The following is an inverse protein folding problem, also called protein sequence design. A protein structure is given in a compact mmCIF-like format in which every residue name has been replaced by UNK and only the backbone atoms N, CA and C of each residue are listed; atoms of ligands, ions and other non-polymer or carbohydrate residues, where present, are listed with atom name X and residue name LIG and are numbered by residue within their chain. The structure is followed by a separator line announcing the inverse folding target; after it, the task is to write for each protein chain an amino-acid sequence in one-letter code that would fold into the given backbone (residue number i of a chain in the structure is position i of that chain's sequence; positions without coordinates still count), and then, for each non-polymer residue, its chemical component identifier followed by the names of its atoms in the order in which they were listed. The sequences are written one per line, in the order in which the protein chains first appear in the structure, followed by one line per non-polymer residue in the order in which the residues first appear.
data_IF_809957034676
#
_entry.id   IF_809957034676
#
_cell.length_a   1.000
_cell.length_b   1.000
_cell.length_c   1.000
_cell.angle_alpha   90.00
_cell.angle_beta   90.00
_cell.angle_gamma   90.00
#
_symmetry.space_group_name_H-M   'P 1'
#
loop_
_entity.id
_entity.type
_entity.pdbx_description
1 polymer ?
#
# COMPACT_ATOMS: atom_id res chain seq x y z
N UNK A 1 -55.90 -74.01 -38.40
CA UNK A 1 -55.04 -73.51 -36.57
C UNK A 1 -53.66 -72.55 -36.86
N UNK A 2 -53.54 -71.78 -37.49
CA UNK A 2 -52.20 -71.08 -37.61
C UNK A 2 -51.75 -70.26 -36.24
N UNK A 3 -50.83 -70.65 -35.63
CA UNK A 3 -50.23 -69.96 -34.60
C UNK A 3 -49.32 -68.54 -35.50
N UNK A 4 -49.81 -67.17 -35.08
CA UNK A 4 -48.86 -66.41 -34.82
C UNK A 4 -47.57 -66.34 -33.86
N UNK A 5 -45.97 -66.99 -34.45
CA UNK A 5 -45.31 -66.60 -33.03
C UNK A 5 -44.99 -64.77 -33.54
N UNK A 6 -44.80 -64.09 -32.06
CA UNK A 6 -44.43 -62.74 -31.72
C UNK A 6 -42.95 -62.35 -31.11
N UNK A 7 -42.47 -61.58 -32.03
CA UNK A 7 -40.75 -61.60 -31.75
C UNK A 7 -40.96 -60.26 -31.44
N UNK A 8 -40.25 -60.31 -30.04
CA UNK A 8 -40.33 -59.24 -29.33
C UNK A 8 -39.19 -58.43 -29.40
N UNK A 9 -38.77 -57.49 -29.80
CA UNK A 9 -37.57 -56.94 -30.33
C UNK A 9 -36.80 -56.02 -29.14
N UNK A 10 -35.73 -56.20 -28.46
CA UNK A 10 -35.24 -55.65 -27.57
C UNK A 10 -34.83 -54.28 -27.92
N UNK A 11 -34.54 -53.00 -28.05
CA UNK A 11 -34.04 -52.37 -28.02
C UNK A 11 -33.47 -51.72 -27.19
N UNK A 12 -31.71 -52.25 -27.17
CA UNK A 12 -30.95 -51.47 -26.14
C UNK A 12 -30.76 -50.19 -26.38
N UNK A 13 -31.20 -49.31 -25.07
CA UNK A 13 -30.67 -48.02 -25.26
C UNK A 13 -29.55 -47.96 -24.51
N UNK A 14 -28.68 -47.44 -25.06
CA UNK A 14 -27.16 -47.28 -24.82
C UNK A 14 -27.28 -45.65 -24.04
N UNK A 15 -27.03 -45.53 -23.24
CA UNK A 15 -27.25 -44.21 -21.91
C UNK A 15 -25.90 -43.80 -22.15
N UNK A 16 -25.35 -42.72 -22.99
CA UNK A 16 -23.96 -42.45 -22.52
C UNK A 16 -23.80 -41.67 -21.76
N UNK A 17 -23.03 -42.15 -20.09
CA UNK A 17 -22.61 -40.89 -19.53
C UNK A 17 -21.51 -40.42 -19.21
N UNK A 18 -21.92 -39.33 -20.03
CA UNK A 18 -20.38 -38.10 -20.57
C UNK A 18 -20.40 -37.83 -18.82
N UNK A 19 -19.41 -38.44 -18.24
CA UNK A 19 -18.76 -37.93 -16.78
C UNK A 19 -17.85 -36.61 -17.27
N UNK A 20 -18.50 -35.33 -17.26
CA UNK A 20 -17.69 -34.07 -17.40
C UNK A 20 -16.75 -33.96 -16.48
N UNK A 21 -15.73 -34.16 -15.83
CA UNK A 21 -14.71 -33.67 -15.29
C UNK A 21 -14.95 -32.41 -14.94
N UNK A 22 -15.46 -31.59 -14.44
CA UNK A 22 -15.62 -29.84 -14.12
C UNK A 22 -14.16 -30.01 -13.38
N UNK A 23 -13.44 -29.53 -14.16
CA UNK A 23 -11.90 -28.62 -13.59
C UNK A 23 -12.16 -27.58 -13.07
N UNK A 24 -11.95 -27.67 -11.63
CA UNK A 24 -12.56 -26.55 -10.72
C UNK A 24 -11.14 -25.54 -11.32
N UNK A 25 -11.05 -24.61 -12.27
CA UNK A 25 -10.29 -23.60 -12.52
C UNK A 25 -10.30 -22.73 -11.02
N UNK A 26 -9.54 -23.36 -10.09
CA UNK A 26 -8.90 -22.55 -8.89
C UNK A 26 -8.00 -21.58 -9.62
N UNK A 27 -8.43 -20.21 -9.63
CA UNK A 27 -7.44 -19.23 -10.33
C UNK A 27 -6.54 -19.07 -9.24
N UNK A 28 -5.41 -19.54 -9.29
CA UNK A 28 -4.08 -19.52 -8.12
C UNK A 28 -4.16 -17.81 -7.97
N UNK A 29 -4.33 -17.44 -7.25
CA UNK A 29 -4.09 -16.06 -7.02
C UNK A 29 -2.37 -15.59 -6.84
N UNK A 30 -2.02 -14.99 -8.00
CA UNK A 30 -0.52 -14.27 -8.06
C UNK A 30 0.27 -14.27 -6.89
N UNK A 31 1.17 -15.29 -6.37
CA UNK A 31 1.60 -14.85 -4.97
C UNK A 31 2.82 -14.05 -5.49
N UNK A 32 2.84 -12.60 -4.49
CA UNK A 32 3.41 -11.20 -4.55
C UNK A 32 4.87 -11.46 -3.92
N UNK A 33 6.00 -11.51 -4.34
CA UNK A 33 7.29 -11.94 -3.74
C UNK A 33 7.26 -10.42 -2.51
N UNK A 34 8.51 -10.35 -1.59
CA UNK A 34 8.37 -8.87 -0.95
C UNK A 34 8.78 -8.04 -1.81
N UNK A 35 9.77 -8.49 -2.79
CA UNK A 35 10.38 -7.50 -3.36
C UNK A 35 9.30 -6.72 -4.55
N UNK A 36 8.88 -7.16 -4.92
CA UNK A 36 7.26 -6.80 -5.82
C UNK A 36 6.56 -6.12 -5.05
N UNK A 37 6.10 -6.40 -4.25
CA UNK A 37 5.31 -5.59 -3.04
C UNK A 37 5.95 -3.79 -3.09
N UNK A 38 7.28 -4.34 -2.43
CA UNK A 38 7.56 -3.14 -2.21
C UNK A 38 8.21 -2.15 -3.49
N UNK A 39 8.55 -2.82 -4.41
CA UNK A 39 8.52 -1.84 -5.71
C UNK A 39 7.26 -1.23 -6.10
N UNK A 40 6.00 -2.53 -6.08
CA UNK A 40 4.91 -1.87 -6.08
C UNK A 40 4.52 -0.46 -5.28
N UNK A 41 4.56 -0.45 -4.08
CA UNK A 41 4.08 0.71 -3.14
C UNK A 41 4.92 1.92 -3.48
N UNK A 42 6.17 1.39 -3.88
CA UNK A 42 7.15 2.66 -4.11
C UNK A 42 6.61 3.32 -5.45
N UNK A 43 6.19 2.60 -6.77
CA UNK A 43 5.35 3.45 -7.34
C UNK A 43 4.05 4.03 -7.47
N UNK A 44 3.51 3.53 -6.55
CA UNK A 44 2.28 4.57 -6.08
C UNK A 44 2.74 5.75 -5.12
N UNK A 45 3.11 5.59 -4.70
CA UNK A 45 3.91 6.46 -3.26
C UNK A 45 4.49 8.16 -4.42
N UNK A 46 5.06 7.44 -5.87
CA UNK A 46 6.15 7.99 -6.58
C UNK A 46 4.99 9.05 -7.18
N UNK A 47 4.07 8.22 -8.07
CA UNK A 47 3.14 8.51 -8.56
C UNK A 47 1.97 9.51 -7.71
N UNK A 48 1.41 9.31 -6.53
CA UNK A 48 0.77 9.76 -5.60
C UNK A 48 1.15 11.12 -5.49
N UNK A 49 2.55 11.11 -4.97
CA UNK A 49 3.37 12.18 -3.96
C UNK A 49 2.86 12.93 -3.14
N UNK A 50 1.67 12.96 -3.23
CA UNK A 50 1.03 13.74 -1.99
C UNK A 50 -0.20 12.61 -0.77
N UNK A 51 0.44 12.71 0.24
CA UNK A 51 -0.33 11.72 1.49
C UNK A 51 -0.54 11.96 2.47
N UNK A 52 -1.47 11.72 3.59
CA UNK A 52 -1.66 11.93 4.41
C UNK A 52 -0.40 11.26 5.58
N UNK A 53 -0.06 12.21 6.26
CA UNK A 53 0.99 12.00 7.68
C UNK A 53 -0.08 12.15 8.88
N UNK A 54 -0.29 10.94 9.77
CA UNK A 54 -1.07 10.41 10.88
C UNK A 54 -0.25 11.20 11.85
N UNK A 55 0.05 11.58 12.70
CA UNK A 55 0.61 11.56 14.29
C UNK A 55 -0.75 11.48 15.37
N UNK A 56 -0.29 11.53 16.79
CA UNK A 56 -0.47 11.57 18.08
C UNK A 56 -0.18 13.07 18.54
N UNK A 57 -1.17 13.96 19.22
CA UNK A 57 -1.35 14.84 19.72
C UNK A 57 -1.15 14.17 21.57
N UNK A 58 -0.92 14.95 22.18
CA UNK A 58 -0.78 15.06 23.31
C UNK A 58 -1.63 14.98 24.79
N UNK A 59 -2.93 13.56 23.86
CA UNK A 59 -4.27 13.55 24.63
C UNK A 59 -4.57 11.89 23.97
N UNK A 60 -3.57 11.43 22.65
CA UNK A 60 -3.53 10.64 22.37
C UNK A 60 -4.66 10.55 21.22
N UNK A 61 -5.03 11.77 20.43
CA UNK A 61 -5.44 11.76 19.33
C UNK A 61 -5.29 11.67 18.03
N UNK A 62 -5.46 10.70 16.80
CA UNK A 62 -5.04 10.74 15.71
C UNK A 62 -4.93 12.85 15.07
N UNK A 63 -3.84 12.85 14.49
CA UNK A 63 -3.67 13.87 13.74
C UNK A 63 -3.72 14.03 12.52
N UNK A 64 -4.65 14.17 11.54
CA UNK A 64 -4.11 13.61 10.01
C UNK A 64 -3.90 14.81 9.36
N UNK A 65 -3.24 15.20 8.26
CA UNK A 65 -2.90 16.50 7.15
C UNK A 65 -2.28 15.84 6.10
N UNK A 66 -2.60 16.94 4.99
CA UNK A 66 -1.97 15.87 3.50
C UNK A 66 -0.59 17.03 3.69
N UNK A 67 0.59 16.11 3.06
CA UNK A 67 2.17 15.98 2.79
C UNK A 67 2.06 15.76 1.49
N UNK A 68 2.98 17.10 1.01
CA UNK A 68 3.63 16.85 -0.30
C UNK A 68 5.12 16.15 0.14
N UNK A 69 5.12 14.54 0.05
CA UNK A 69 6.43 14.09 0.13
C UNK A 69 7.67 14.03 -1.20
N UNK A 70 8.56 13.75 -0.18
CA UNK A 70 9.69 13.54 -1.62
C UNK A 70 9.67 11.97 -1.95
N UNK A 71 9.74 11.17 -3.19
CA UNK A 71 9.84 9.61 -3.12
C UNK A 71 10.79 9.30 -2.42
N UNK A 72 9.91 7.84 -1.95
CA UNK A 72 10.80 7.36 -1.18
C UNK A 72 12.10 6.99 -1.68
N UNK A 73 13.29 6.75 -0.96
CA UNK A 73 14.42 5.99 -0.99
C UNK A 73 14.32 4.46 -1.03
N UNK A 74 15.96 3.81 -1.43
CA UNK A 74 15.88 2.49 -1.80
C UNK A 74 15.71 2.36 -0.37
N UNK A 75 15.64 2.20 0.95
CA UNK A 75 15.34 1.70 2.09
C UNK A 75 13.89 2.21 2.17
N UNK A 76 12.88 3.24 1.82
CA UNK A 76 11.39 3.51 1.72
C UNK A 76 11.75 4.52 2.63
N UNK A 77 12.84 5.12 3.31
CA UNK A 77 12.41 6.56 3.86
C UNK A 77 12.01 7.77 3.04
N UNK A 78 10.94 8.30 3.55
CA UNK A 78 9.90 9.16 3.00
C UNK A 78 10.39 10.46 4.14
N UNK A 79 10.99 11.51 3.00
CA UNK A 79 10.85 12.74 3.88
C UNK A 79 9.90 13.90 3.33
N UNK A 80 9.60 15.04 4.09
CA UNK A 80 8.91 16.18 4.05
C UNK A 80 9.33 17.59 4.74
N UNK A 81 8.86 18.60 4.18
CA UNK A 81 9.51 19.84 4.49
C UNK A 81 8.49 20.46 4.98
N UNK A 82 8.83 20.95 6.12
CA UNK A 82 7.89 21.78 7.33
C UNK A 82 7.92 22.92 8.20
N UNK A 83 7.72 23.60 8.55
CA UNK A 83 7.81 24.79 9.11
C UNK A 83 8.20 23.92 11.13
N UNK A 84 9.52 24.24 11.65
CA UNK A 84 9.70 23.58 12.66
C UNK A 84 8.60 24.25 14.05
N UNK A 85 8.19 25.31 14.04
CA UNK A 85 7.05 25.56 15.23
C UNK A 85 5.45 24.83 14.73
N UNK A 86 5.64 23.79 13.41
CA UNK A 86 3.97 23.53 13.38
C UNK A 86 3.72 22.28 14.39
N UNK A 87 2.49 22.42 14.77
CA UNK A 87 1.95 21.10 15.32
C UNK A 87 2.16 19.68 15.38
N UNK A 88 2.47 19.55 14.31
CA UNK A 88 3.14 17.76 13.75
C UNK A 88 4.64 17.76 14.24
N UNK A 89 5.44 19.09 14.45
CA UNK A 89 7.07 18.71 14.91
C UNK A 89 6.89 18.58 16.25
N UNK A 90 5.98 19.14 17.24
CA UNK A 90 5.89 18.73 18.62
C UNK A 90 5.33 17.79 18.65
N UNK A 91 4.10 17.47 18.11
CA UNK A 91 3.81 15.52 18.25
C UNK A 91 4.19 14.72 18.20
N UNK A 92 5.14 14.90 16.87
CA UNK A 92 6.39 13.85 16.60
C UNK A 92 7.82 14.02 17.61
N UNK A 93 8.34 15.44 18.03
CA UNK A 93 9.44 14.67 18.97
C UNK A 93 8.70 14.39 20.51
N UNK A 94 7.32 14.41 20.60
CA UNK A 94 6.71 13.37 21.82
C UNK A 94 6.19 12.18 21.50
N UNK A 95 5.56 11.87 20.15
CA UNK A 95 5.50 10.66 20.13
C UNK A 95 6.18 10.12 18.76
N UNK A 96 7.07 9.74 18.39
CA UNK A 96 7.65 9.21 17.02
C UNK A 96 7.19 8.02 16.33
N UNK A 97 5.88 7.39 16.59
CA UNK A 97 5.44 6.71 15.32
C UNK A 97 4.26 7.52 15.30
N UNK A 98 4.56 7.24 13.44
CA UNK A 98 3.60 8.10 12.96
C UNK A 98 3.05 6.97 11.62
N UNK A 99 2.16 7.40 11.02
CA UNK A 99 1.96 6.77 9.78
C UNK A 99 1.25 7.56 8.63
N UNK A 100 1.80 6.98 7.43
CA UNK A 100 2.13 7.35 6.26
C UNK A 100 0.55 6.71 5.49
N UNK A 101 -0.31 7.30 4.79
CA UNK A 101 -0.87 6.63 4.12
C UNK A 101 -1.30 7.81 2.71
N UNK A 102 -0.90 6.64 1.46
CA UNK A 102 -0.95 7.09 0.37
C UNK A 102 -2.31 6.72 -0.68
N UNK A 103 -3.16 7.22 -1.24
CA UNK A 103 -4.22 6.97 -2.00
C UNK A 103 -4.22 6.81 -3.71
N UNK A 104 -4.02 5.81 -4.54
CA UNK A 104 -3.94 6.67 -6.32
C UNK A 104 -5.58 5.78 -5.92
N UNK A 105 -6.11 6.63 -6.53
CA UNK A 105 -7.75 6.80 -6.75
C UNK A 105 -7.86 5.87 -8.42
N UNK A 106 -7.09 6.30 -9.59
CA UNK A 106 -6.94 5.57 -10.46
C UNK A 106 -6.59 4.25 -10.67
N UNK A 107 -5.64 4.02 -9.88
CA UNK A 107 -5.62 2.33 -9.76
C UNK A 107 -6.20 1.73 -8.88
N UNK A 108 -6.79 2.52 -7.70
CA UNK A 108 -7.82 1.86 -7.00
C UNK A 108 -6.24 0.86 -5.57
N UNK A 109 -5.45 1.97 -6.10
CA UNK A 109 -4.26 1.34 -4.65
C UNK A 109 -4.43 2.16 -3.72
N UNK A 110 -3.52 1.41 -2.61
CA UNK A 110 -2.92 2.06 -1.21
C UNK A 110 -1.72 1.92 -0.63
N UNK A 111 -1.17 2.78 -0.21
CA UNK A 111 0.00 2.15 0.52
C UNK A 111 -0.01 3.02 1.73
N UNK A 112 0.20 1.81 3.09
CA UNK A 112 -0.19 2.29 4.57
C UNK A 112 1.71 1.83 4.76
N UNK A 113 2.23 2.91 5.52
CA UNK A 113 3.30 2.76 6.04
C UNK A 113 3.11 3.23 7.06
N UNK A 114 3.36 2.16 8.40
CA UNK A 114 4.05 2.59 9.87
C UNK A 114 5.15 2.60 10.23
N UNK A 115 5.42 3.75 10.65
CA UNK A 115 7.40 4.25 11.01
C UNK A 115 7.53 5.03 12.21
N UNK A 116 8.60 5.32 12.00
CA UNK A 116 9.37 6.23 12.75
C UNK A 116 9.72 7.13 12.44
N UNK A 117 9.27 8.77 12.90
CA UNK A 117 9.63 10.06 12.48
C UNK A 117 10.91 10.57 13.59
N UNK A 118 11.13 11.43 12.92
CA UNK A 118 12.07 12.12 13.81
C UNK A 118 12.05 14.02 12.80
N UNK A 119 12.38 14.71 13.48
CA UNK A 119 12.36 16.15 13.02
C UNK A 119 14.44 16.51 12.61
N UNK A 120 14.41 16.71 11.34
CA UNK A 120 15.79 16.81 11.05
C UNK A 120 16.28 18.55 10.72
N UNK A 121 17.41 18.73 11.09
CA UNK A 121 17.64 20.40 10.67
C UNK A 121 19.05 20.20 10.56
N UNK A 122 19.80 19.35 9.91
CA UNK A 122 20.72 19.18 9.49
C UNK A 122 20.70 20.22 8.16
N UNK A 123 22.22 21.09 8.19
CA UNK A 123 22.24 21.82 6.72
C UNK A 123 22.24 21.24 5.36
N UNK A 124 23.10 19.99 5.57
CA UNK A 124 23.24 19.26 4.19
C UNK A 124 21.99 18.64 3.53
N UNK A 125 20.96 17.60 4.89
CA UNK A 125 20.20 17.11 4.58
C UNK A 125 18.76 18.20 3.71
N UNK A 126 18.51 19.87 4.30
CA UNK A 126 18.22 20.48 3.33
C UNK A 126 17.88 21.01 2.49
N UNK A 127 19.45 21.47 2.02
CA UNK A 127 19.61 21.28 0.81
C UNK A 127 19.55 20.06 -0.46
N UNK A 128 19.41 18.90 0.03
CA UNK A 128 19.52 17.87 -0.86
C UNK A 128 17.42 17.38 -1.08
N UNK A 129 17.06 18.02 0.20
CA UNK A 129 15.18 17.92 0.22
C UNK A 129 14.79 19.04 -0.08
N UNK A 130 15.34 20.05 -1.20
CA UNK A 130 14.20 21.45 -1.16
C UNK A 130 14.07 21.04 -2.86
N UNK A 131 12.57 21.98 -2.52
CA UNK A 131 11.93 22.14 -4.23
C UNK A 131 11.58 23.98 -4.11
N UNK A 132 12.01 23.91 -5.14
CA UNK A 132 11.99 25.27 -5.76
C UNK A 132 11.06 26.50 -5.52
N UNK A 133 9.58 25.50 -5.65
CA UNK A 133 8.30 26.57 -5.36
C UNK A 133 7.61 26.01 -4.32
N UNK A 134 8.52 25.75 -3.22
CA UNK A 134 8.67 25.87 -1.49
C UNK A 134 9.33 27.45 -1.24
N UNK A 135 9.84 28.27 -1.95
CA UNK A 135 10.17 29.58 -1.68
C UNK A 135 8.92 30.36 -0.85
N UNK A 136 7.80 30.10 -1.33
CA UNK A 136 6.86 31.14 -0.97
C UNK A 136 6.42 30.50 0.74
N UNK A 137 6.58 29.33 0.52
CA UNK A 137 6.11 28.64 1.90
C UNK A 137 6.79 29.23 3.35
N UNK A 138 8.73 29.12 3.04
CA UNK A 138 9.37 29.20 3.71
C UNK A 138 10.94 30.04 3.24
N UNK A 139 10.47 31.63 3.60
CA UNK A 139 10.86 32.50 3.06
C UNK A 139 12.46 32.83 3.81
N UNK A 140 12.74 32.33 4.85
CA UNK A 140 14.14 32.12 5.35
C UNK A 140 13.58 30.67 6.11
N UNK A 141 14.76 30.41 4.97
CA UNK A 141 15.24 28.75 4.96
C UNK A 141 15.85 28.50 5.99
N UNK A 142 16.89 28.97 6.82
CA UNK A 142 17.38 28.63 7.66
C UNK A 142 16.24 28.73 9.51
N UNK A 143 15.08 29.57 9.19
CA UNK A 143 14.59 29.42 10.77
C UNK A 143 13.45 29.06 10.59
N UNK A 144 12.79 29.08 8.99
CA UNK A 144 11.10 28.65 9.10
C UNK A 144 10.97 27.40 8.19
N UNK A 145 12.20 26.54 7.98
CA UNK A 145 12.18 25.23 7.49
C UNK A 145 13.31 24.28 7.98
N UNK A 146 12.44 23.11 8.68
CA UNK A 146 13.18 21.84 8.89
C UNK A 146 12.41 20.63 7.97
N UNK A 147 13.06 19.63 7.95
CA UNK A 147 12.53 18.01 7.62
C UNK A 147 11.77 17.29 8.42
N UNK A 148 11.09 16.11 8.22
CA UNK A 148 10.96 15.82 8.18
C UNK A 148 11.18 13.93 7.82
N UNK A 149 12.11 13.40 8.63
CA UNK A 149 12.19 11.71 8.59
C UNK A 149 11.37 10.85 8.71
N UNK A 150 11.00 9.57 8.14
CA UNK A 150 10.21 8.81 8.37
C UNK A 150 10.97 7.59 8.36
N UNK A 151 10.99 6.55 9.10
CA UNK A 151 11.85 5.51 8.19
C UNK A 151 10.57 4.25 8.61
N UNK A 152 10.95 3.17 7.94
CA UNK A 152 9.09 2.05 7.53
C UNK A 152 9.39 1.52 8.55
N UNK A 153 8.70 1.10 9.57
CA UNK A 153 9.00 -0.21 10.30
C UNK A 153 7.90 -1.27 9.41
N UNK A 154 6.95 -1.20 9.06
CA UNK A 154 5.81 -2.26 8.23
C UNK A 154 4.94 -1.14 7.23
N UNK A 155 4.54 -1.64 6.16
CA UNK A 155 4.32 -1.55 5.14
C UNK A 155 3.17 -2.56 4.55
N UNK A 156 2.26 -1.35 4.47
CA UNK A 156 0.89 -2.43 3.52
C UNK A 156 0.59 -1.93 2.29
N UNK A 157 0.84 -3.09 1.55
CA UNK A 157 -0.07 -2.08 -0.02
C UNK A 157 -1.01 -3.11 -0.58
N UNK A 158 -1.86 -1.97 -1.22
CA UNK A 158 -3.13 -3.12 -2.35
C UNK A 158 -3.21 -2.49 -3.43
N UNK A 159 -3.77 -3.08 -4.96
CA UNK A 159 -3.76 -2.73 -5.82
C UNK A 159 -4.38 -3.49 -6.52
N UNK A 160 -5.68 -2.75 -6.69
CA UNK A 160 -7.06 -3.72 -7.57
C UNK A 160 -6.41 -4.21 -8.80
N UNK A 161 -5.89 -3.08 -9.60
CA UNK A 161 -5.82 -3.28 -10.79
C UNK A 161 -4.54 -4.69 -11.47
N UNK A 162 -3.81 -4.77 -10.07
CA UNK A 162 -2.76 -5.47 -10.45
C UNK A 162 -2.63 -6.75 -9.55
N UNK A 163 -3.71 -6.84 -9.50
CA UNK A 163 -4.33 -8.04 -8.50
C UNK A 163 -3.18 -8.31 -7.41
N UNK A 164 -2.73 -7.07 -6.27
CA UNK A 164 -2.28 -7.25 -5.27
C UNK A 164 -3.35 -6.89 -4.33
N UNK A 165 -3.95 -8.19 -3.49
CA UNK A 165 -5.25 -8.11 -3.44
C UNK A 165 -4.96 -8.56 -1.35
N UNK A 166 -5.43 -8.00 -0.40
CA UNK A 166 -5.67 -9.10 0.75
C UNK A 166 -6.12 -10.17 0.85
N UNK A 167 -6.11 -10.77 1.77
CA UNK A 167 -6.51 -12.17 2.31
C UNK A 167 -7.83 -12.63 1.88
N UNK A 168 -8.38 -13.36 0.99
CA UNK A 168 -9.85 -13.34 0.61
C UNK A 168 -10.84 -13.40 1.99
N UNK A 169 -10.53 -13.80 2.62
CA UNK A 169 -10.94 -14.19 3.78
C UNK A 169 -11.48 -13.12 5.11
N UNK A 170 -9.94 -12.70 6.06
CA UNK A 170 -9.64 -11.92 6.68
C UNK A 170 -9.67 -10.39 5.93
N UNK A 171 -9.61 -9.96 4.87
CA UNK A 171 -9.00 -8.79 3.87
C UNK A 171 -7.88 -7.97 4.97
N UNK A 172 -6.89 -8.70 5.17
CA UNK A 172 -5.67 -8.53 5.47
C UNK A 172 -5.03 -8.30 4.55
N UNK A 173 -4.35 -6.61 4.32
CA UNK A 173 -3.63 -6.28 3.30
C UNK A 173 -1.70 -7.13 3.54
N UNK A 174 -1.60 -7.35 2.26
CA UNK A 174 -0.26 -8.03 1.93
C UNK A 174 0.70 -7.09 2.80
N UNK A 175 1.76 -7.50 3.92
CA UNK A 175 2.35 -6.70 4.20
C UNK A 175 3.95 -6.95 4.04
N UNK A 176 4.69 -5.93 4.34
CA UNK A 176 6.22 -6.15 4.83
C UNK A 176 6.94 -5.56 5.93
N UNK A 177 7.80 -6.25 6.58
CA UNK A 177 8.16 -5.92 7.77
C UNK A 177 9.74 -5.15 7.58
N UNK A 178 10.18 -4.38 8.01
CA UNK A 178 11.69 -3.75 7.60
C UNK A 178 12.21 -3.92 8.93
N UNK A 179 13.43 -5.24 9.09
CA UNK A 179 14.01 -4.97 10.06
C UNK A 179 15.36 -3.45 9.72
N UNK A 180 14.94 -2.59 10.68
CA UNK A 180 15.53 -1.20 10.75
C UNK A 180 16.86 -2.05 11.89
N UNK A 181 17.84 -2.77 11.78
CA UNK A 181 19.40 -2.51 12.22
C UNK A 181 19.98 -1.20 12.22
#
# INVERSE_FOLDING_TARGET
MRLRTFTIRFCAVIVLVCSGTLASISGQQRQWSRDEMVAEAREIMTTTRYCALITMDKSGRAQARTMDAFAPDEKMTVWFGTNPLSRKVAEIRRHPRVTLYYFDRENQAYVTIHGTARVVNDTQEKARHWKDDWKAFYPDRHKSYALIEVRPVQLEVVNQKKGLLGDSRTWRPPTVVFNNR
#
